data_IF_482704982384
#
_entry.id   IF_482704982384
#
_cell.length_a   1.000
_cell.length_b   1.000
_cell.length_c   1.000
_cell.angle_alpha   90.00
_cell.angle_beta   90.00
_cell.angle_gamma   90.00
#
_symmetry.space_group_name_H-M   'P 1'
#
loop_
_entity.id
_entity.type
_entity.pdbx_description
1 polymer ?
#
# COMPACT_ATOMS: atom_id res chain seq x y z
N UNK A 1 17.09 -2.91 -6.33
CA UNK A 1 16.08 -3.25 -5.24
C UNK A 1 15.72 -4.42 -5.97
N UNK A 2 15.39 -5.57 -4.99
CA UNK A 2 13.66 -6.16 -5.36
C UNK A 2 12.92 -6.21 -5.06
N UNK A 3 12.03 -6.65 -5.49
CA UNK A 3 10.29 -6.33 -5.42
C UNK A 3 9.85 -7.29 -5.31
N UNK A 4 9.00 -8.16 -4.33
CA UNK A 4 8.04 -9.13 -4.39
C UNK A 4 6.47 -8.99 -5.19
N UNK A 5 6.09 -9.53 -6.51
CA UNK A 5 4.97 -8.76 -6.54
C UNK A 5 3.91 -10.13 -6.48
N UNK A 6 4.01 -11.24 -6.14
CA UNK A 6 3.12 -12.49 -5.85
C UNK A 6 1.48 -11.77 -5.01
N UNK A 7 1.76 -10.96 -4.41
CA UNK A 7 0.69 -10.37 -3.71
C UNK A 7 -0.31 -8.97 -4.78
N UNK A 8 0.27 -8.48 -5.92
CA UNK A 8 -0.59 -7.37 -6.56
C UNK A 8 -2.02 -7.49 -6.65
N UNK A 9 -2.37 -6.59 -6.25
CA UNK A 9 -4.03 -6.85 -5.97
C UNK A 9 -4.57 -5.90 -7.75
N UNK A 10 -4.54 -6.60 -8.89
CA UNK A 10 -5.20 -6.14 -9.84
C UNK A 10 -6.83 -5.41 -10.11
N UNK A 11 -7.45 -6.33 -9.06
CA UNK A 11 -8.63 -5.61 -9.42
C UNK A 11 -9.19 -3.89 -8.50
N UNK A 12 -8.35 -3.58 -7.74
CA UNK A 12 -8.62 -2.32 -7.19
C UNK A 12 -8.83 -1.09 -8.09
N UNK A 13 -9.91 0.04 -7.70
CA UNK A 13 -10.38 0.76 -8.18
C UNK A 13 -9.37 2.07 -8.62
N UNK A 14 -9.45 2.77 -10.00
CA UNK A 14 -9.00 3.95 -10.10
C UNK A 14 -9.14 5.08 -9.29
N UNK A 15 -8.66 5.79 -9.12
CA UNK A 15 -8.74 7.14 -8.05
C UNK A 15 -7.82 8.35 -8.67
N UNK A 16 -8.95 9.23 -8.95
CA UNK A 16 -8.76 10.43 -9.79
C UNK A 16 -8.09 9.98 -11.51
N UNK A 17 -6.90 10.54 -11.76
CA UNK A 17 -6.56 10.87 -13.03
C UNK A 17 -4.79 11.14 -13.04
N UNK A 18 -3.93 10.77 -14.13
CA UNK A 18 -2.74 11.61 -13.93
C UNK A 18 -2.49 12.48 -14.71
N UNK A 19 -1.95 13.51 -13.90
CA UNK A 19 -0.15 13.49 -13.29
C UNK A 19 -0.89 12.91 -12.15
N UNK A 20 -0.04 11.95 -11.00
CA UNK A 20 -0.45 12.05 -9.66
C UNK A 20 0.98 12.41 -9.34
N UNK A 21 0.88 13.42 -8.85
CA UNK A 21 1.87 13.91 -7.77
C UNK A 21 2.54 14.15 -6.82
N UNK A 22 2.30 12.50 -6.10
CA UNK A 22 2.62 12.82 -4.72
C UNK A 22 3.03 11.15 -4.60
N UNK A 23 3.72 11.23 -3.47
CA UNK A 23 4.43 9.78 -2.87
C UNK A 23 4.15 9.54 -1.32
N UNK A 24 3.23 9.18 -1.02
CA UNK A 24 3.15 9.16 0.35
C UNK A 24 3.18 8.02 1.27
N UNK A 25 3.77 8.38 2.50
CA UNK A 25 5.23 7.83 3.44
C UNK A 25 4.10 7.47 4.50
N UNK A 26 3.55 5.92 4.95
CA UNK A 26 2.34 5.35 5.63
C UNK A 26 3.30 4.14 6.46
N UNK A 27 2.70 4.52 8.00
CA UNK A 27 3.13 2.74 8.28
C UNK A 27 2.06 2.46 9.27
N UNK A 28 2.01 0.90 9.35
CA UNK A 28 0.39 0.29 9.67
C UNK A 28 -0.28 0.47 10.54
N UNK A 29 0.28 1.29 11.53
CA UNK A 29 -0.56 1.29 13.07
C UNK A 29 -0.65 -0.48 13.35
N UNK A 30 -0.21 -1.60 13.03
CA UNK A 30 -0.08 -2.90 13.34
C UNK A 30 1.44 -3.14 14.10
N UNK A 31 1.46 -3.47 15.62
CA UNK A 31 2.06 -4.03 16.52
C UNK A 31 3.00 -5.51 15.81
N UNK A 32 1.80 -5.78 15.54
CA UNK A 32 2.00 -7.72 15.40
C UNK A 32 2.45 -8.24 14.27
N UNK A 33 1.67 -7.28 12.98
CA UNK A 33 1.39 -8.23 11.49
C UNK A 33 2.97 -7.99 10.88
N UNK A 34 3.10 -8.96 10.40
CA UNK A 34 4.42 -9.26 9.58
C UNK A 34 4.26 -8.49 8.22
N UNK A 35 5.21 -8.41 7.50
CA UNK A 35 4.61 -7.88 5.50
C UNK A 35 3.96 -8.58 4.78
N UNK A 36 3.85 -10.06 5.47
CA UNK A 36 3.37 -11.27 4.68
C UNK A 36 2.22 -11.16 5.13
N UNK A 37 1.76 -10.97 6.45
CA UNK A 37 0.43 -10.67 7.04
C UNK A 37 -0.56 -9.43 6.36
N UNK A 38 0.34 -8.37 6.26
CA UNK A 38 -0.38 -7.00 5.72
C UNK A 38 -0.51 -7.17 4.47
N UNK A 39 -0.13 -7.95 3.39
CA UNK A 39 0.09 -8.43 1.95
C UNK A 39 -1.11 -8.83 1.79
N UNK A 40 -1.20 -10.13 2.50
CA UNK A 40 -2.68 -11.43 2.68
C UNK A 40 -3.73 -10.42 3.05
N UNK A 41 -3.58 -9.37 3.94
CA UNK A 41 -4.97 -8.91 4.17
C UNK A 41 -5.36 -7.92 3.41
N UNK A 42 -4.06 -7.10 2.83
CA UNK A 42 -4.92 -5.86 1.53
C UNK A 42 -5.27 -6.86 0.84
N UNK A 43 -4.48 -7.99 0.38
CA UNK A 43 -5.13 -8.96 -1.16
C UNK A 43 -6.73 -8.79 -0.56
N UNK A 44 -7.39 -9.08 0.90
CA UNK A 44 -8.32 -9.45 0.60
C UNK A 44 -9.65 -8.49 1.51
N UNK A 45 -8.99 -7.51 1.55
CA UNK A 45 -10.26 -6.75 2.29
C UNK A 45 -10.74 -5.96 1.67
N UNK A 46 -11.84 -5.11 1.82
CA UNK A 46 -12.69 -4.17 1.20
C UNK A 46 -11.89 -2.71 0.99
N UNK A 47 -11.70 -2.62 -0.29
CA UNK A 47 -11.02 -1.49 -0.64
C UNK A 47 -11.54 -0.56 -0.35
N UNK A 48 -12.40 -0.36 -0.03
CA UNK A 48 -13.25 1.10 1.61
C UNK A 48 -12.76 1.31 2.78
N UNK A 49 -12.30 0.15 3.00
CA UNK A 49 -11.43 0.09 5.01
C UNK A 49 -10.11 0.94 3.68
N UNK A 50 -9.38 1.23 2.56
CA UNK A 50 -8.07 1.87 2.55
C UNK A 50 -7.36 1.26 1.60
N UNK A 51 -6.71 1.04 0.69
CA UNK A 51 -5.80 0.60 0.30
C UNK A 51 -4.47 1.24 -0.07
N UNK A 52 -2.94 0.73 -0.64
CA UNK A 52 -1.92 1.37 -0.71
C UNK A 52 -1.24 0.25 -1.67
N UNK A 53 0.23 0.80 -2.36
CA UNK A 53 0.80 0.18 -3.40
C UNK A 53 1.89 -0.69 -3.11
N UNK A 54 2.48 -0.22 -1.59
CA UNK A 54 3.29 -0.87 -0.81
C UNK A 54 3.83 -1.21 0.27
N UNK A 55 4.65 -2.52 0.95
CA UNK A 55 4.41 -2.51 1.96
C UNK A 55 6.35 -2.94 2.34
N UNK A 56 6.81 -2.43 3.13
CA UNK A 56 8.11 -2.36 3.51
C UNK A 56 8.07 -3.06 4.93
N UNK A 57 8.91 -4.49 5.32
CA UNK A 57 8.99 -5.43 6.43
C UNK A 57 9.50 -6.43 6.14
N UNK A 58 10.46 -6.99 7.74
CA UNK A 58 11.01 -8.38 7.58
C UNK A 58 12.15 -8.24 6.71
N UNK A 59 12.75 -6.97 6.21
CA UNK A 59 13.71 -7.04 5.13
C UNK A 59 13.19 -7.64 3.48
N UNK A 60 11.96 -7.71 2.74
CA UNK A 60 11.33 -7.57 2.05
C UNK A 60 10.66 -6.17 1.82
N UNK A 61 10.38 -6.04 0.20
CA UNK A 61 9.29 -4.64 -0.59
C UNK A 61 8.28 -5.81 -0.97
N UNK A 62 7.35 -5.42 -0.71
CA UNK A 62 6.07 -6.25 -1.57
C UNK A 62 5.19 -4.93 -2.12
N UNK A 63 5.03 -5.08 -3.62
CA UNK A 63 4.19 -4.45 -4.24
C UNK A 63 3.30 -5.05 -4.32
N UNK A 64 1.82 -4.32 -3.47
CA UNK A 64 0.37 -5.35 -3.95
C UNK A 64 -0.85 -4.36 -3.88
N UNK A 65 -0.21 -3.67 -4.71
CA UNK A 65 -1.48 -2.21 -5.14
C UNK A 65 -0.52 -1.55 -6.88
N UNK A 66 -1.44 -1.27 -7.42
CA UNK A 66 -0.82 -0.54 -8.64
C UNK A 66 -0.12 0.87 -8.02
N UNK A 67 0.69 0.97 -8.66
CA UNK A 67 0.94 2.84 -9.25
C UNK A 67 0.22 3.12 -9.77
N UNK A 68 0.79 4.80 -10.30
CA UNK A 68 -0.13 6.08 -11.04
C UNK A 68 -1.27 5.73 -11.27
N UNK A 69 -2.29 5.20 -10.36
CA UNK A 69 -2.98 4.94 -10.34
C UNK A 69 -4.38 6.01 -9.18
N UNK A 70 -4.04 6.43 -8.47
CA UNK A 70 -3.94 6.81 -7.23
C UNK A 70 -4.26 5.67 -6.17
N UNK A 71 -5.09 6.75 -5.00
CA UNK A 71 -5.38 5.09 -3.62
C UNK A 71 -6.50 5.96 -2.74
N UNK A 72 -7.50 5.00 -2.68
CA UNK A 72 -7.69 5.12 -0.79
C UNK A 72 -6.90 5.54 0.10
N UNK A 73 -5.46 5.97 -0.11
CA UNK A 73 -4.54 5.81 1.62
C UNK A 73 -4.75 6.83 2.23
N UNK A 74 -5.03 7.85 1.95
CA UNK A 74 -4.99 9.27 3.14
C UNK A 74 -6.12 9.82 3.29
N UNK A 75 -7.44 9.57 3.03
CA UNK A 75 -8.84 9.86 3.72
C UNK A 75 -9.26 10.87 3.12
N UNK A 76 -8.74 11.56 2.32
CA UNK A 76 -9.37 13.09 1.28
C UNK A 76 -8.48 13.43 0.05
N UNK A 77 -8.59 14.28 -0.61
CA UNK A 77 -8.63 14.50 -1.65
C UNK A 77 -7.56 14.41 -2.49
N UNK A 78 -6.16 14.24 -1.63
CA UNK A 78 -5.29 13.84 -1.81
C UNK A 78 -5.10 12.57 -2.65
N UNK A 79 -5.98 11.63 -2.00
CA UNK A 79 -6.09 10.26 -2.75
C UNK A 79 -6.26 10.23 -4.09
N UNK A 80 -6.73 10.94 -5.02
CA UNK A 80 -6.38 11.66 -6.29
C UNK A 80 -4.74 12.23 -7.35
N UNK A 81 -4.30 12.11 -5.97
CA UNK A 81 -3.04 12.30 -6.25
C UNK A 81 -2.00 11.16 -6.00
N UNK A 82 -1.91 10.52 -5.61
CA UNK A 82 -1.03 9.14 -4.94
C UNK A 82 -1.04 8.23 -6.32
N UNK A 83 0.58 8.73 -6.50
CA UNK A 83 1.79 7.78 -8.05
C UNK A 83 2.07 6.35 -6.83
N UNK A 84 2.46 6.53 -5.65
CA UNK A 84 2.86 5.27 -4.89
C UNK A 84 2.19 5.55 -3.22
N UNK A 85 1.79 4.95 -2.34
CA UNK A 85 1.36 4.56 -1.22
C UNK A 85 1.94 3.92 -0.39
N UNK A 86 3.39 3.96 0.30
CA UNK A 86 4.05 2.79 0.98
C UNK A 86 3.67 3.25 2.30
N UNK A 87 3.89 1.50 3.27
CA UNK A 87 3.75 1.16 4.43
C UNK A 87 5.12 0.81 5.13
N UNK A 88 5.63 1.17 6.20
CA UNK A 88 6.29 1.00 6.86
C UNK A 88 5.53 -0.07 8.12
N UNK A 89 6.04 -1.52 8.21
CA UNK A 89 5.33 -2.43 9.30
C UNK A 89 5.64 -1.80 10.53
N UNK A 90 5.20 -2.02 11.62
CA UNK A 90 5.36 -1.70 13.25
C UNK A 90 5.72 -2.75 14.15
N UNK A 91 6.27 -3.84 13.48
CA UNK A 91 6.57 -5.31 14.09
C UNK A 91 7.54 -5.42 14.92
N UNK A 92 8.83 -4.28 14.53
CA UNK A 92 9.79 -5.07 14.90
C UNK A 92 10.75 -5.37 16.02
N UNK A 93 10.91 -6.21 16.40
CA UNK A 93 11.67 -6.74 17.54
C UNK A 93 13.42 -6.29 17.87
N UNK A 94 13.25 -5.78 18.97
CA UNK A 94 14.53 -5.12 18.96
C UNK A 94 15.13 -6.03 20.08
#
# INVERSE_FOLDING_TARGET
MEINVSKLRTDLPQVGVQPYRQVHAHSTGNPHSTVQNEADYHWRKDPELGFFSHIVGNGCIMQVGPVDNGAWDVGGGWNAETYAAVELIESHST
#
